data_IF_990173181354
#
_entry.id   IF_990173181354
#
_cell.length_a   1.000
_cell.length_b   1.000
_cell.length_c   1.000
_cell.angle_alpha   90.00
_cell.angle_beta   90.00
_cell.angle_gamma   90.00
#
_symmetry.space_group_name_H-M   'P 1'
#
loop_
_entity.id
_entity.type
_entity.pdbx_description
1 polymer ?
#
# COMPACT_ATOMS: atom_id res chain seq x y z
N UNK A 1 -31.70 -1.29 -20.27
CA UNK A 1 -30.33 -0.46 -21.02
C UNK A 1 -29.06 -0.62 -20.40
N UNK A 2 -28.47 -1.19 -21.20
CA UNK A 2 -27.03 -1.48 -20.76
C UNK A 2 -25.81 -0.37 -20.58
N UNK A 3 -25.54 -0.05 -19.65
CA UNK A 3 -24.93 0.77 -19.06
C UNK A 3 -23.13 0.10 -19.57
N UNK A 4 -22.70 1.12 -20.75
CA UNK A 4 -21.26 0.86 -21.02
C UNK A 4 -20.50 1.35 -20.41
N UNK A 5 -19.77 0.52 -19.39
CA UNK A 5 -18.49 0.86 -18.88
C UNK A 5 -17.34 1.40 -19.79
N UNK A 6 -17.01 2.91 -20.00
CA UNK A 6 -16.41 3.23 -20.58
C UNK A 6 -14.86 3.38 -20.12
N UNK A 7 -13.93 2.44 -20.38
CA UNK A 7 -12.77 1.90 -20.02
C UNK A 7 -11.75 3.34 -20.36
N UNK A 8 -11.20 3.85 -19.09
CA UNK A 8 -10.15 5.04 -19.19
C UNK A 8 -8.82 4.58 -19.55
N UNK A 9 -8.47 4.74 -20.77
CA UNK A 9 -6.88 4.69 -21.29
C UNK A 9 -6.09 6.29 -21.23
N UNK A 10 -4.77 6.21 -20.73
CA UNK A 10 -3.68 6.88 -20.60
C UNK A 10 -4.63 7.56 -21.63
N UNK A 11 -4.30 7.25 -23.06
CA UNK A 11 -3.69 8.25 -24.42
C UNK A 11 -5.25 8.62 -24.49
N UNK A 12 -6.74 8.00 -23.90
CA UNK A 12 -7.86 8.86 -24.24
C UNK A 12 -7.88 10.62 -23.34
N UNK A 13 -7.30 10.22 -21.68
CA UNK A 13 -7.00 11.19 -20.95
C UNK A 13 -6.63 12.33 -21.41
N UNK A 14 -5.34 12.12 -22.11
CA UNK A 14 -4.01 12.87 -23.03
C UNK A 14 -4.88 13.53 -23.97
N UNK A 15 -6.09 13.02 -24.70
CA UNK A 15 -6.40 13.13 -26.18
C UNK A 15 -7.54 14.47 -25.71
N UNK A 16 -8.07 14.08 -24.60
CA UNK A 16 -9.14 15.31 -24.29
C UNK A 16 -8.69 16.33 -23.36
N UNK A 17 -7.58 16.63 -23.19
CA UNK A 17 -7.15 17.45 -22.29
C UNK A 17 -6.24 18.81 -23.22
N UNK A 18 -5.68 17.76 -24.70
CA UNK A 18 -4.89 18.96 -25.25
C UNK A 18 -6.38 19.69 -26.27
N UNK A 19 -7.03 20.02 -26.37
CA UNK A 19 -8.17 20.86 -27.21
C UNK A 19 -8.21 22.16 -26.99
N UNK A 20 -7.88 22.39 -25.69
CA UNK A 20 -7.79 23.70 -25.47
C UNK A 20 -6.53 24.70 -24.93
N UNK A 21 -5.67 25.49 -26.38
CA UNK A 21 -4.99 26.04 -26.17
C UNK A 21 -4.02 25.61 -27.43
N UNK A 22 -4.27 27.26 -28.09
CA UNK A 22 -3.22 27.93 -29.36
C UNK A 22 -2.02 27.09 -29.83
N UNK A 23 -1.96 27.76 -31.33
CA UNK A 23 -0.81 26.96 -32.10
C UNK A 23 0.27 28.32 -32.21
N UNK A 24 1.46 27.41 -31.69
CA UNK A 24 2.86 28.25 -32.16
C UNK A 24 4.17 27.25 -32.42
N UNK A 25 4.78 27.43 -33.54
CA UNK A 25 6.09 27.35 -34.40
C UNK A 25 6.52 25.74 -34.00
N UNK A 26 6.73 25.04 -34.92
CA UNK A 26 7.56 23.86 -35.32
C UNK A 26 8.93 24.34 -35.37
N UNK A 27 9.77 23.76 -34.35
CA UNK A 27 11.43 23.59 -34.25
C UNK A 27 11.48 22.04 -33.99
N UNK A 28 12.64 21.51 -34.46
CA UNK A 28 12.93 20.25 -34.75
C UNK A 28 13.47 19.48 -33.23
N UNK A 29 13.20 19.61 -32.55
CA UNK A 29 14.04 19.26 -31.13
C UNK A 29 14.48 17.58 -31.56
N UNK A 30 16.03 17.74 -31.61
CA UNK A 30 16.30 16.26 -31.59
C UNK A 30 15.57 15.32 -30.22
N UNK A 31 14.94 14.52 -30.29
CA UNK A 31 14.73 13.76 -29.49
C UNK A 31 15.85 12.67 -28.98
N UNK A 32 16.81 12.93 -28.10
CA UNK A 32 17.86 12.41 -27.14
C UNK A 32 16.49 11.14 -26.99
N UNK A 33 16.79 9.79 -27.48
CA UNK A 33 16.11 8.49 -26.52
C UNK A 33 17.35 8.10 -25.40
N UNK A 34 16.59 9.39 -24.01
CA UNK A 34 16.50 8.70 -22.60
C UNK A 34 15.70 7.72 -22.48
N UNK A 35 15.57 7.04 -22.39
CA UNK A 35 14.76 5.38 -21.74
C UNK A 35 13.78 6.61 -20.67
N UNK A 36 12.73 6.24 -21.18
CA UNK A 36 12.12 7.63 -20.28
C UNK A 36 11.23 6.31 -19.21
N UNK A 37 11.91 6.33 -17.64
CA UNK A 37 11.24 5.81 -16.72
C UNK A 37 9.83 5.47 -16.73
N UNK A 38 9.10 4.56 -17.25
CA UNK A 38 7.78 5.24 -17.14
C UNK A 38 6.95 4.66 -15.96
N UNK A 39 6.45 6.09 -15.29
CA UNK A 39 5.85 5.93 -14.15
C UNK A 39 6.44 6.34 -12.63
N UNK A 40 6.33 5.59 -11.62
CA UNK A 40 7.15 6.57 -10.78
C UNK A 40 8.37 5.46 -10.30
N UNK A 41 9.05 5.26 -11.46
CA UNK A 41 10.39 4.14 -10.96
C UNK A 41 11.14 5.64 -11.37
N UNK A 42 11.99 5.80 -10.16
CA UNK A 42 13.29 6.74 -10.37
C UNK A 42 14.57 6.10 -10.13
N UNK A 43 15.77 6.33 -11.03
CA UNK A 43 16.95 5.88 -10.48
C UNK A 43 17.10 3.97 -10.47
N UNK A 44 16.15 3.81 -10.70
CA UNK A 44 16.28 2.11 -10.55
C UNK A 44 15.33 1.91 -9.67
N UNK A 45 14.80 2.78 -8.66
CA UNK A 45 13.88 2.33 -7.77
C UNK A 45 12.41 2.51 -7.88
N UNK A 46 11.81 1.44 -7.58
CA UNK A 46 9.79 1.73 -7.89
C UNK A 46 9.67 2.52 -6.66
N UNK A 47 8.95 3.67 -6.85
CA UNK A 47 8.22 4.58 -5.75
C UNK A 47 6.93 3.70 -5.89
N UNK A 48 6.23 3.20 -5.03
CA UNK A 48 4.46 3.47 -4.82
C UNK A 48 3.74 3.25 -3.76
N UNK A 49 2.68 3.60 -3.53
CA UNK A 49 1.75 3.86 -2.38
C UNK A 49 0.93 2.58 -1.94
N UNK A 50 1.08 2.65 -0.72
CA UNK A 50 -0.29 1.66 0.02
C UNK A 50 -1.43 2.45 0.09
N UNK A 51 -2.46 2.20 -0.70
CA UNK A 51 -3.56 2.67 -0.91
C UNK A 51 -4.67 3.22 0.31
N UNK A 52 -4.11 2.88 1.88
CA UNK A 52 -4.36 3.51 2.99
C UNK A 52 -4.32 5.05 2.74
N UNK A 53 -3.11 5.90 2.00
CA UNK A 53 -2.91 7.29 1.86
C UNK A 53 -3.83 7.90 1.97
N UNK A 54 -4.86 7.45 1.25
CA UNK A 54 -5.75 8.00 0.56
C UNK A 54 -7.55 7.86 1.60
N UNK A 55 -7.52 7.48 2.93
CA UNK A 55 -8.60 6.77 3.68
C UNK A 55 -8.81 8.38 4.35
N UNK A 56 -8.74 9.16 3.84
CA UNK A 56 -9.61 10.30 4.16
C UNK A 56 -10.60 11.24 2.83
N UNK A 57 -10.39 10.18 2.03
CA UNK A 57 -10.81 10.56 0.85
C UNK A 57 -11.89 9.69 0.00
N UNK A 58 -12.40 9.97 -1.03
CA UNK A 58 -13.16 8.76 -1.71
C UNK A 58 -12.25 7.79 -2.25
N UNK A 59 -12.41 6.44 -1.79
CA UNK A 59 -11.48 5.21 -2.15
C UNK A 59 -11.85 4.03 -2.61
N UNK A 60 -12.94 4.33 -3.67
CA UNK A 60 -13.35 2.97 -4.46
C UNK A 60 -11.68 2.68 -5.40
N UNK A 61 -12.07 1.61 -5.70
CA UNK A 61 -10.92 1.06 -6.71
C UNK A 61 -11.25 2.34 -7.91
N UNK A 62 -11.74 2.69 -8.30
CA UNK A 62 -11.54 3.79 -9.54
C UNK A 62 -11.35 5.31 -8.92
N UNK A 63 -11.69 5.57 -7.86
CA UNK A 63 -11.08 6.86 -7.38
C UNK A 63 -9.36 6.64 -7.06
N UNK A 64 -8.99 5.34 -6.81
CA UNK A 64 -7.49 4.92 -6.34
C UNK A 64 -7.15 5.11 -7.99
N UNK A 65 -7.64 4.18 -8.85
CA UNK A 65 -6.43 4.63 -9.82
C UNK A 65 -7.18 5.84 -10.19
N UNK A 66 -7.86 6.74 -10.63
CA UNK A 66 -7.64 8.24 -10.92
C UNK A 66 -6.25 8.75 -10.14
N UNK A 67 -6.25 8.80 -8.57
CA UNK A 67 -5.02 9.23 -7.94
C UNK A 67 -3.85 8.74 -8.70
N UNK A 68 -4.05 7.30 -9.05
CA UNK A 68 -2.82 6.58 -9.57
C UNK A 68 -2.57 7.54 -10.62
N UNK A 69 -3.09 7.63 -11.68
CA UNK A 69 -2.86 8.49 -12.79
C UNK A 69 -2.47 9.81 -12.82
N UNK A 70 -3.29 10.70 -11.84
CA UNK A 70 -3.10 12.01 -11.52
C UNK A 70 -1.96 12.03 -10.53
N UNK A 71 -1.01 11.25 -10.25
CA UNK A 71 0.49 11.25 -9.29
C UNK A 71 1.34 10.51 -10.19
N UNK A 72 0.80 9.88 -11.27
CA UNK A 72 2.12 9.09 -11.78
C UNK A 72 2.45 8.23 -11.27
N UNK A 73 1.49 7.99 -10.31
CA UNK A 73 2.14 6.46 -9.78
C UNK A 73 1.62 5.29 -10.31
N UNK A 74 2.75 4.32 -10.67
CA UNK A 74 2.63 3.09 -11.54
C UNK A 74 3.00 1.58 -10.96
N UNK A 75 2.97 1.72 -9.33
CA UNK A 75 2.97 0.72 -8.34
C UNK A 75 2.10 0.96 -6.92
N UNK A 76 1.16 0.10 -6.33
CA UNK A 76 0.71 0.17 -5.03
C UNK A 76 0.41 -1.14 -4.04
N UNK A 77 0.54 -0.87 -3.13
CA UNK A 77 -0.23 -2.00 -2.13
C UNK A 77 -1.60 -1.55 -1.85
N UNK A 78 -2.47 -2.81 -2.53
CA UNK A 78 -3.92 -2.40 -2.38
C UNK A 78 -4.42 -2.85 -1.16
N UNK A 79 -5.25 -2.10 -0.34
CA UNK A 79 -5.90 -2.34 0.53
C UNK A 79 -7.16 -3.50 0.57
N UNK A 80 -7.19 -4.56 0.64
CA UNK A 80 -7.95 -6.09 0.94
C UNK A 80 -9.08 -5.25 0.70
N UNK A 81 -10.08 -4.57 1.90
CA UNK A 81 -11.12 -3.52 1.93
C UNK A 81 -11.72 -3.20 0.78
N UNK A 82 -10.26 -2.31 -0.14
CA UNK A 82 -10.87 -1.87 -1.77
C UNK A 82 -10.69 -2.94 -2.87
N UNK A 83 -10.42 -4.36 -2.39
CA UNK A 83 -10.76 -5.14 -3.43
C UNK A 83 -12.15 -5.64 -3.63
N UNK A 84 -11.96 -6.55 -1.91
CA UNK A 84 -13.63 -7.22 -1.66
C UNK A 84 -14.61 -5.94 -2.13
N UNK A 85 -14.69 -4.65 -1.53
CA UNK A 85 -15.38 -3.56 -2.09
C UNK A 85 -16.11 -3.70 -3.48
N UNK A 86 -14.95 -3.44 -4.08
CA UNK A 86 -14.83 -3.81 -6.19
C UNK A 86 -15.60 -5.35 -6.34
N UNK A 87 -15.42 -5.54 -5.56
CA UNK A 87 -15.78 -7.52 -6.19
C UNK A 87 -17.00 -7.79 -5.55
N UNK A 88 -17.75 -6.67 -4.87
CA UNK A 88 -19.11 -7.23 -4.23
C UNK A 88 -19.21 -7.79 -2.96
N UNK A 89 -18.33 -7.52 -2.15
CA UNK A 89 -18.55 -7.79 -0.69
C UNK A 89 -20.11 -7.28 0.25
N UNK A 90 -20.68 -8.29 0.94
CA UNK A 90 -21.47 -8.12 1.78
C UNK A 90 -20.95 -6.45 2.63
N UNK A 91 -21.85 -5.50 2.99
CA UNK A 91 -21.25 -4.26 4.00
C UNK A 91 -20.99 -4.70 5.13
N UNK A 92 -20.36 -3.83 5.75
CA UNK A 92 -20.02 -4.26 6.99
C UNK A 92 -20.84 -3.00 8.15
N UNK A 93 -22.04 -3.05 9.08
CA UNK A 93 -22.52 -1.94 9.67
C UNK A 93 -21.44 -0.93 9.80
N UNK A 94 -21.90 0.23 9.67
CA UNK A 94 -20.79 1.52 10.32
C UNK A 94 -20.50 1.77 11.59
N UNK A 95 -19.11 1.82 11.64
CA UNK A 95 -18.18 1.31 13.32
C UNK A 95 -19.46 2.83 14.31
N UNK A 96 -19.48 2.64 15.48
CA UNK A 96 -20.20 3.67 16.07
C UNK A 96 -18.87 4.80 16.51
N UNK A 97 -18.98 6.33 16.59
CA UNK A 97 -18.15 7.27 16.38
C UNK A 97 -17.54 7.07 17.52
N UNK A 98 -16.05 7.42 17.53
CA UNK A 98 -14.99 7.16 18.82
C UNK A 98 -15.53 8.24 20.04
N UNK A 99 -15.52 8.50 21.15
CA UNK A 99 -15.90 8.99 22.61
C UNK A 99 -17.28 9.53 22.60
N UNK A 100 -18.42 8.35 21.45
CA UNK A 100 -19.99 8.63 22.20
C UNK A 100 -20.15 7.09 22.92
N UNK A 101 -20.09 7.89 24.17
CA UNK A 101 -21.12 6.54 24.82
C UNK A 101 -22.21 5.94 24.16
N UNK A 102 -22.20 4.70 24.32
CA UNK A 102 -23.54 3.60 23.68
C UNK A 102 -24.40 3.26 25.21
N UNK A 103 -25.36 2.98 24.53
CA UNK A 103 -25.86 1.90 25.98
C UNK A 103 -25.84 0.51 25.95
N UNK A 104 -25.76 -0.20 26.65
CA UNK A 104 -25.66 -1.85 26.81
C UNK A 104 -26.59 -2.30 25.66
N UNK A 105 -27.98 -2.04 25.48
CA UNK A 105 -28.86 -2.47 23.75
C UNK A 105 -28.44 -2.10 22.64
N UNK A 106 -27.54 -0.69 22.33
CA UNK A 106 -27.40 -0.17 20.74
C UNK A 106 -25.94 -0.51 20.55
N UNK A 107 -24.95 -1.64 21.89
CA UNK A 107 -24.22 -2.00 21.75
C UNK A 107 -23.80 -3.82 21.21
N UNK A 108 -24.91 -4.12 22.34
CA UNK A 108 -25.44 -5.40 21.86
C UNK A 108 -26.42 -5.28 20.60
N UNK A 109 -27.02 -4.89 20.09
CA UNK A 109 -27.47 -4.47 18.54
C UNK A 109 -26.74 -4.26 17.37
N UNK A 110 -25.47 -3.46 17.56
CA UNK A 110 -24.50 -3.42 17.02
C UNK A 110 -23.32 -4.88 16.62
N UNK A 111 -23.40 -5.51 18.04
CA UNK A 111 -22.89 -6.61 18.04
C UNK A 111 -23.29 -8.11 16.86
N UNK A 112 -24.41 -8.08 17.20
CA UNK A 112 -25.84 -8.70 16.67
C UNK A 112 -25.36 -8.66 15.10
N UNK A 113 -25.83 -7.33 14.56
CA UNK A 113 -25.38 -7.01 13.34
C UNK A 113 -24.03 -7.26 13.04
N UNK A 114 -22.99 -6.58 12.88
CA UNK A 114 -21.75 -7.14 13.01
C UNK A 114 -21.25 -8.74 12.54
N UNK A 115 -21.82 -9.17 13.77
CA UNK A 115 -21.62 -10.47 13.51
C UNK A 115 -22.31 -11.05 12.67
N UNK A 116 -23.47 -11.13 12.14
CA UNK A 116 -24.68 -11.79 10.94
C UNK A 116 -23.17 -11.07 9.72
N UNK A 117 -23.02 -9.70 9.64
CA UNK A 117 -22.12 -9.37 8.79
C UNK A 117 -20.96 -9.97 8.23
N UNK A 118 -20.02 -10.47 9.41
CA UNK A 118 -19.10 -11.33 9.55
C UNK A 118 -19.35 -12.55 8.84
N UNK A 119 -20.33 -13.32 8.88
CA UNK A 119 -21.04 -14.96 8.58
C UNK A 119 -21.01 -14.27 7.44
N UNK A 120 -21.62 -13.33 6.62
CA UNK A 120 -22.31 -13.35 4.95
C UNK A 120 -21.10 -12.97 4.67
N UNK A 121 -20.13 -12.17 4.93
CA UNK A 121 -18.72 -11.96 4.42
C UNK A 121 -18.12 -13.11 3.93
N UNK A 122 -17.39 -14.22 4.88
CA UNK A 122 -17.37 -15.30 5.00
C UNK A 122 -18.00 -16.22 4.38
N UNK A 123 -19.04 -16.16 3.96
CA UNK A 123 -20.18 -17.69 3.17
C UNK A 123 -19.33 -16.63 1.54
N UNK A 124 -19.40 -15.19 1.48
CA UNK A 124 -19.23 -14.44 0.32
C UNK A 124 -17.76 -14.79 -0.23
N UNK A 125 -17.15 -14.63 0.44
CA UNK A 125 -15.36 -15.35 0.91
C UNK A 125 -15.34 -16.79 -0.22
N UNK A 126 -15.94 -17.40 0.23
CA UNK A 126 -15.91 -19.11 0.12
C UNK A 126 -16.52 -19.23 -1.16
N UNK A 127 -17.31 -17.93 -1.59
CA UNK A 127 -18.12 -18.88 -2.55
C UNK A 127 -17.69 -17.67 -4.42
N UNK A 128 -16.90 -17.20 -3.73
CA UNK A 128 -16.55 -15.89 -4.46
C UNK A 128 -16.05 -16.55 -5.71
N UNK A 129 -16.23 -16.33 -7.09
CA UNK A 129 -15.38 -17.42 -8.59
C UNK A 129 -14.08 -15.94 -8.76
N UNK A 130 -13.35 -15.10 -8.36
CA UNK A 130 -12.80 -14.79 -8.60
C UNK A 130 -12.64 -13.93 -9.85
N UNK A 131 -13.55 -13.51 -10.55
CA UNK A 131 -14.16 -13.12 -11.70
C UNK A 131 -14.01 -11.03 -11.82
N UNK A 132 -14.14 -10.53 -10.34
CA UNK A 132 -13.88 -9.15 -10.25
C UNK A 132 -12.99 -8.69 -10.35
N UNK A 133 -11.69 -9.19 -9.29
CA UNK A 133 -10.43 -9.50 -9.39
C UNK A 133 -9.58 -9.76 -10.97
N UNK A 134 -9.65 -10.57 -11.56
CA UNK A 134 -9.33 -9.91 -13.00
C UNK A 134 -9.80 -8.81 -13.78
N UNK A 135 -11.07 -8.70 -13.44
CA UNK A 135 -11.41 -7.25 -14.08
C UNK A 135 -10.74 -6.01 -13.13
N UNK A 136 -10.50 -5.82 -12.04
CA UNK A 136 -9.77 -5.05 -11.19
C UNK A 136 -8.02 -5.11 -11.61
N UNK A 137 -7.69 -6.11 -12.03
CA UNK A 137 -6.10 -6.50 -12.44
C UNK A 137 -6.09 -5.84 -14.04
N UNK A 138 -6.79 -6.26 -14.50
CA UNK A 138 -7.42 -5.43 -16.18
C UNK A 138 -7.37 -3.81 -16.17
N UNK A 139 -8.21 -3.55 -15.26
CA UNK A 139 -8.17 -2.39 -15.11
C UNK A 139 -7.18 -1.39 -14.94
N UNK A 140 -6.47 -1.73 -13.72
CA UNK A 140 -4.79 -1.08 -13.41
C UNK A 140 -4.37 -1.55 -14.22
N UNK A 141 -4.00 -2.63 -14.35
CA UNK A 141 -3.10 -3.08 -15.90
C UNK A 141 -2.85 -1.90 -16.98
N UNK A 142 -4.16 -2.11 -17.49
CA UNK A 142 -4.79 -1.23 -18.79
C UNK A 142 -4.29 0.52 -18.36
N UNK A 143 -3.82 1.20 -17.57
CA UNK A 143 -3.62 2.47 -16.81
C UNK A 143 -2.01 2.22 -16.37
N UNK A 144 -1.36 1.08 -16.74
CA UNK A 144 -0.15 1.18 -16.13
C UNK A 144 0.71 0.88 -14.94
N UNK A 145 -0.93 0.73 -14.23
CA UNK A 145 -0.82 0.77 -12.43
C UNK A 145 -0.34 -0.91 -12.26
N UNK A 146 0.71 -1.05 -11.29
CA UNK A 146 0.63 -2.26 -11.09
C UNK A 146 -0.04 -2.63 -9.48
N UNK A 147 -0.44 -3.74 -8.94
CA UNK A 147 -0.71 -3.92 -7.83
C UNK A 147 0.38 -5.00 -7.65
N UNK A 148 1.49 -4.52 -6.26
CA UNK A 148 2.45 -5.60 -6.48
C UNK A 148 1.99 -6.44 -5.09
N UNK A 149 1.32 -6.14 -4.13
CA UNK A 149 0.98 -6.72 -3.04
C UNK A 149 -0.56 -6.40 -2.60
N UNK A 150 -1.32 -6.67 -1.43
CA UNK A 150 -2.69 -6.67 -1.46
C UNK A 150 -2.55 -6.79 0.45
N UNK A 151 -2.82 -5.54 1.07
CA UNK A 151 -3.21 -5.76 2.35
C UNK A 151 -4.55 -6.33 2.72
N UNK A 152 -4.72 -7.84 3.08
CA UNK A 152 -5.67 -8.61 3.54
C UNK A 152 -5.78 -8.51 4.96
N UNK A 153 -4.93 -8.74 5.78
CA UNK A 153 -4.33 -8.89 6.95
C UNK A 153 -5.36 -10.18 7.48
N UNK A 154 -5.35 -10.75 6.65
CA UNK A 154 -5.84 -12.69 7.19
C UNK A 154 -5.61 -13.12 8.07
N UNK A 155 -4.53 -13.26 8.82
CA UNK A 155 -4.09 -14.21 9.84
C UNK A 155 -5.17 -14.51 11.40
N UNK A 156 -5.92 -13.85 11.41
CA UNK A 156 -7.01 -14.17 12.28
C UNK A 156 -8.32 -14.84 11.38
N UNK A 157 -8.46 -14.78 10.13
CA UNK A 157 -9.50 -15.44 9.34
C UNK A 157 -9.37 -17.48 9.16
N UNK A 158 -10.43 -17.74 9.12
CA UNK A 158 -10.32 -19.31 9.01
C UNK A 158 -9.13 -19.50 7.67
N UNK A 159 -9.09 -21.11 7.46
CA UNK A 159 -8.13 -21.19 7.14
C UNK A 159 -8.46 -20.81 5.13
N UNK A 160 -10.07 -21.35 5.03
CA UNK A 160 -10.70 -20.90 3.64
C UNK A 160 -10.73 -19.56 3.55
N UNK A 161 -10.70 -18.98 4.55
CA UNK A 161 -10.51 -17.52 4.13
C UNK A 161 -9.21 -17.02 3.73
N UNK A 162 -8.60 -17.66 4.20
CA UNK A 162 -7.00 -17.35 4.07
C UNK A 162 -6.62 -17.92 2.50
N UNK A 163 -6.96 -18.89 2.54
CA UNK A 163 -6.73 -19.81 1.23
C UNK A 163 -7.25 -18.99 -0.17
N UNK A 164 -8.90 -18.10 0.39
CA UNK A 164 -9.34 -16.95 -0.18
C UNK A 164 -8.24 -15.99 -1.02
N UNK A 165 -7.62 -15.13 0.39
CA UNK A 165 -7.05 -13.80 0.22
C UNK A 165 -5.99 -14.33 -0.49
N UNK A 166 -4.98 -15.29 -0.49
CA UNK A 166 -4.16 -15.85 -1.63
C UNK A 166 -4.55 -15.91 -3.21
N UNK A 167 -5.21 -16.37 -3.21
CA UNK A 167 -5.68 -16.89 -4.39
C UNK A 167 -6.62 -15.60 -5.07
N UNK A 168 -7.39 -14.68 -4.38
CA UNK A 168 -7.63 -13.20 -4.87
C UNK A 168 -6.32 -12.19 -4.95
N UNK A 169 -5.40 -12.38 -4.26
CA UNK A 169 -4.13 -11.86 -4.32
C UNK A 169 -3.04 -12.47 -5.44
N UNK A 170 -3.49 -13.57 -6.23
CA UNK A 170 -2.34 -14.01 -6.88
C UNK A 170 -3.32 -13.80 -8.34
N UNK A 171 -4.91 -13.38 -8.55
CA UNK A 171 -5.63 -13.17 -9.73
C UNK A 171 -5.17 -11.82 -9.80
N UNK A 172 -4.98 -11.51 -8.42
CA UNK A 172 -5.20 -9.69 -9.08
C UNK A 172 -3.20 -9.27 -9.71
N UNK A 173 -2.48 -10.52 -9.94
CA UNK A 173 -1.44 -10.20 -10.06
C UNK A 173 -0.29 -10.01 -8.60
N UNK A 174 -0.59 -9.91 -7.27
CA UNK A 174 0.07 -9.08 -6.40
C UNK A 174 1.27 -10.57 -6.45
N UNK A 175 2.02 -10.36 -5.83
CA UNK A 175 3.21 -10.95 -4.96
C UNK A 175 3.05 -11.59 -3.93
N UNK A 176 2.32 -11.55 -2.84
CA UNK A 176 2.44 -11.90 -1.69
C UNK A 176 0.65 -10.70 -0.95
N UNK A 177 0.47 -11.23 0.31
CA UNK A 177 0.08 -10.08 1.17
C UNK A 177 0.45 -10.00 2.57
N UNK A 178 -0.28 -8.99 2.77
CA UNK A 178 0.41 -8.48 3.86
C UNK A 178 -0.36 -8.26 4.91
N UNK A 179 0.31 -8.52 6.28
CA UNK A 179 -0.30 -8.00 7.34
C UNK A 179 0.61 -7.91 8.61
N UNK A 180 0.00 -7.40 9.71
CA UNK A 180 0.84 -6.82 10.58
C UNK A 180 1.59 -7.89 11.13
N UNK A 181 3.18 -7.13 11.71
CA UNK A 181 3.51 -8.74 12.47
C UNK A 181 3.67 -9.18 13.38
N UNK A 182 4.13 -10.44 13.86
CA UNK A 182 2.99 -10.99 15.13
C UNK A 182 3.25 -12.50 15.09
N UNK A 183 3.71 -13.20 16.02
CA UNK A 183 4.03 -15.03 16.35
C UNK A 183 2.88 -15.73 15.41
N UNK A 184 1.53 -15.42 15.43
CA UNK A 184 0.62 -16.24 15.42
C UNK A 184 0.62 -15.99 13.71
N UNK A 185 0.65 -14.89 13.09
CA UNK A 185 0.52 -14.36 11.54
C UNK A 185 1.65 -15.17 11.00
N UNK A 186 3.45 -14.98 11.36
CA UNK A 186 4.19 -15.34 10.79
C UNK A 186 4.09 -16.75 10.89
N UNK A 187 3.83 -17.55 11.79
CA UNK A 187 3.73 -18.93 11.99
C UNK A 187 2.52 -19.73 10.63
N UNK A 188 1.37 -18.87 11.16
CA UNK A 188 0.70 -19.20 10.51
C UNK A 188 0.69 -18.66 8.82
N UNK A 189 0.61 -17.61 8.39
CA UNK A 189 0.39 -17.40 6.81
C UNK A 189 1.83 -17.38 6.03
N UNK A 190 3.25 -18.04 6.57
CA UNK A 190 3.93 -18.66 5.86
C UNK A 190 3.69 -19.78 5.15
N UNK A 191 2.67 -20.81 5.83
CA UNK A 191 2.63 -22.36 5.03
C UNK A 191 1.45 -21.57 3.80
N UNK A 192 0.83 -20.74 4.05
CA UNK A 192 0.03 -20.73 3.07
C UNK A 192 0.31 -20.17 1.82
N UNK A 193 1.28 -19.03 2.52
CA UNK A 193 2.66 -18.49 1.35
C UNK A 193 3.16 -19.69 0.03
N UNK A 194 3.56 -20.88 0.89
CA UNK A 194 4.04 -21.75 0.64
C UNK A 194 3.29 -22.42 -0.72
N UNK A 195 2.24 -22.82 0.27
CA UNK A 195 0.87 -23.13 -0.50
C UNK A 195 0.57 -23.00 -1.85
N UNK A 196 0.30 -21.54 -1.85
CA UNK A 196 0.21 -20.67 -2.91
C UNK A 196 1.18 -20.23 -4.17
N UNK A 197 2.48 -20.63 -3.55
CA UNK A 197 3.57 -20.07 -4.47
C UNK A 197 3.90 -19.09 -4.06
N UNK A 198 3.16 -18.22 -3.07
CA UNK A 198 3.49 -16.56 -3.44
C UNK A 198 4.30 -16.26 -1.41
N UNK A 199 4.58 -14.59 -1.31
CA UNK A 199 4.61 -14.82 -0.06
C UNK A 199 3.99 -13.80 0.54
N UNK A 200 4.46 -14.25 2.52
CA UNK A 200 3.52 -13.48 3.45
C UNK A 200 4.18 -12.21 3.90
N UNK A 201 3.88 -11.17 3.44
CA UNK A 201 4.82 -9.66 3.99
C UNK A 201 4.40 -9.47 5.35
N UNK A 202 5.26 -8.96 6.22
CA UNK A 202 4.76 -8.80 7.40
C UNK A 202 5.27 -7.32 7.37
N UNK A 203 4.16 -5.84 8.12
CA UNK A 203 4.75 -4.95 8.08
C UNK A 203 4.93 -4.88 9.81
N UNK A 204 5.37 -3.94 10.45
CA UNK A 204 6.11 -3.11 11.51
C UNK A 204 5.38 -1.86 11.99
N UNK A 205 5.24 -2.07 12.86
CA UNK A 205 4.52 -0.50 13.53
C UNK A 205 5.79 -0.60 15.07
N UNK A 206 5.54 0.08 16.42
CA UNK A 206 6.64 0.38 16.89
C UNK A 206 7.33 -0.69 17.95
N UNK A 207 6.78 -2.43 17.17
CA UNK A 207 7.47 -3.07 17.91
C UNK A 207 9.14 -3.79 17.93
N UNK A 208 9.76 -2.61 17.00
CA UNK A 208 10.94 -2.99 17.13
C UNK A 208 12.22 -2.23 18.06
N UNK A 209 10.87 -1.31 18.76
CA UNK A 209 11.51 -0.62 19.76
C UNK A 209 11.54 -1.37 21.17
N UNK A 210 10.96 -2.92 21.30
CA UNK A 210 10.23 -3.51 22.54
C UNK A 210 11.92 -4.18 22.99
N UNK A 211 12.18 -4.44 24.20
CA UNK A 211 13.12 -5.29 24.57
C UNK A 211 12.86 -6.68 23.66
N UNK A 212 13.99 -7.31 23.03
CA UNK A 212 13.89 -8.49 22.98
C UNK A 212 13.76 -8.32 21.26
N UNK A 213 13.36 -7.98 20.75
CA UNK A 213 12.62 -7.90 19.39
C UNK A 213 13.77 -7.98 18.28
N UNK A 214 13.57 -9.54 17.38
CA UNK A 214 14.10 -9.37 16.29
C UNK A 214 13.19 -10.16 14.91
N UNK A 215 13.74 -9.17 14.06
CA UNK A 215 13.17 -9.40 12.85
C UNK A 215 13.18 -10.90 12.38
N UNK A 216 14.43 -11.62 12.43
CA UNK A 216 15.14 -12.94 12.30
C UNK A 216 14.24 -13.72 13.00
N UNK A 217 13.59 -13.91 14.12
CA UNK A 217 12.47 -14.70 15.02
C UNK A 217 11.27 -14.72 14.08
N UNK A 218 10.80 -13.55 13.54
CA UNK A 218 9.70 -13.89 12.80
C UNK A 218 9.98 -14.45 11.29
N UNK A 219 11.05 -13.84 10.59
CA UNK A 219 11.47 -14.57 9.33
C UNK A 219 11.88 -15.93 9.29
N UNK A 220 12.17 -16.84 10.57
CA UNK A 220 12.67 -17.97 11.00
C UNK A 220 11.31 -19.11 10.59
N UNK A 221 10.04 -18.71 10.72
CA UNK A 221 9.07 -19.45 10.64
C UNK A 221 8.80 -20.25 9.52
N UNK A 222 9.35 -19.65 8.04
CA UNK A 222 8.93 -19.72 6.30
C UNK A 222 10.00 -19.41 5.84
N UNK A 223 10.78 -19.56 4.59
CA UNK A 223 11.44 -19.09 3.72
C UNK A 223 10.09 -18.15 3.01
N UNK A 224 9.04 -18.29 2.66
CA UNK A 224 8.50 -17.50 1.87
C UNK A 224 7.61 -15.66 3.29
N UNK A 225 8.19 -15.80 4.85
CA UNK A 225 8.05 -14.83 5.19
C UNK A 225 9.09 -13.25 4.49
N UNK A 226 8.15 -12.44 4.13
CA UNK A 226 9.03 -11.27 4.09
C UNK A 226 8.62 -10.06 4.75
N UNK A 227 9.71 -8.89 4.79
CA UNK A 227 9.32 -7.73 5.46
C UNK A 227 8.71 -7.12 4.69
N UNK A 228 7.36 -6.11 4.97
CA UNK A 228 7.29 -4.65 4.31
C UNK A 228 7.43 -3.83 5.62
N UNK A 229 8.82 -3.55 5.46
CA UNK A 229 9.20 -2.79 6.36
C UNK A 229 8.86 -1.24 6.56
N UNK A 230 8.24 -0.92 7.96
CA UNK A 230 8.17 0.22 8.27
C UNK A 230 9.10 1.31 8.60
N UNK A 231 10.29 1.61 7.77
CA UNK A 231 11.56 2.59 8.07
C UNK A 231 11.20 4.04 9.34
N UNK A 232 10.08 4.13 8.76
CA UNK A 232 9.47 5.35 9.29
C UNK A 232 9.61 5.26 11.06
N UNK A 233 8.30 3.57 10.76
CA UNK A 233 7.51 3.24 12.46
C UNK A 233 9.27 2.61 13.29
N UNK A 234 10.06 2.38 12.25
CA UNK A 234 11.40 1.63 13.15
C UNK A 234 12.33 2.73 13.33
N UNK A 235 12.37 3.48 12.76
CA UNK A 235 13.22 4.71 13.21
C UNK A 235 12.70 5.53 14.77
N UNK A 236 11.45 6.24 14.18
CA UNK A 236 10.40 6.42 15.16
C UNK A 236 10.62 5.58 17.10
N UNK A 237 10.91 4.25 16.58
CA UNK A 237 10.80 3.67 18.32
C UNK A 237 11.73 3.33 18.62
N UNK A 238 12.82 3.14 17.47
CA UNK A 238 14.35 2.84 18.38
C UNK A 238 15.42 3.77 18.32
N UNK A 239 15.38 4.84 17.50
CA UNK A 239 16.22 5.52 17.42
C UNK A 239 17.67 5.26 16.23
N UNK A 240 17.42 4.18 15.87
CA UNK A 240 18.36 3.81 14.92
C UNK A 240 18.35 3.74 13.39
N UNK A 241 19.28 4.66 12.79
CA UNK A 241 19.37 4.17 11.28
C UNK A 241 18.80 3.13 10.31
N UNK A 242 17.85 3.49 9.72
CA UNK A 242 16.92 2.49 8.67
C UNK A 242 17.75 1.24 8.01
N UNK A 243 18.70 2.18 7.23
CA UNK A 243 19.53 0.95 6.24
C UNK A 243 20.74 -0.42 6.72
N UNK A 244 20.42 -0.19 8.35
CA UNK A 244 21.39 -0.78 9.23
C UNK A 244 20.79 -2.19 8.97
N UNK A 245 19.20 -2.32 8.79
CA UNK A 245 18.23 -3.51 8.95
C UNK A 245 17.92 -3.73 7.18
N UNK A 246 18.47 -2.55 6.16
CA UNK A 246 17.29 -2.90 4.99
C UNK A 246 18.99 -3.51 4.44
N UNK A 247 20.35 -3.09 4.05
CA UNK A 247 21.45 -3.92 4.22
C UNK A 247 22.00 -5.37 4.69
N UNK A 248 21.15 -5.59 5.79
CA UNK A 248 21.43 -6.99 6.62
C UNK A 248 20.21 -8.08 6.00
N UNK A 249 19.18 -7.08 5.79
CA UNK A 249 17.64 -7.97 5.66
C UNK A 249 17.22 -7.52 3.80
N UNK A 250 18.22 -7.03 3.05
CA UNK A 250 17.67 -7.27 2.00
C UNK A 250 16.72 -8.38 0.95
N UNK A 251 17.53 -9.45 1.15
CA UNK A 251 16.93 -10.39 0.69
C UNK A 251 15.71 -10.76 1.06
N UNK A 252 15.17 -10.64 2.25
CA UNK A 252 14.21 -10.95 3.32
C UNK A 252 12.94 -8.97 3.60
N UNK A 253 13.40 -8.10 2.58
CA UNK A 253 12.76 -7.01 2.32
C UNK A 253 11.91 -7.26 1.18
N UNK A 254 10.49 -7.24 0.67
CA UNK A 254 9.82 -6.89 -0.21
C UNK A 254 9.48 -5.69 -0.56
N UNK A 255 9.28 -5.03 0.65
CA UNK A 255 8.71 -3.59 0.68
C UNK A 255 8.99 -3.00 1.41
N UNK A 256 9.32 -1.94 1.44
CA UNK A 256 9.57 -0.54 2.53
C UNK A 256 8.52 0.67 2.27
N UNK A 257 7.90 0.86 3.98
CA UNK A 257 7.03 1.97 3.85
C UNK A 257 8.20 2.73 4.11
N UNK A 258 7.69 4.39 3.52
CA UNK A 258 8.08 5.33 3.58
C UNK A 258 7.32 6.44 4.37
N UNK A 259 7.67 6.91 5.51
CA UNK A 259 6.95 8.02 5.87
C UNK A 259 8.21 8.72 7.24
N UNK A 260 7.83 10.02 7.06
CA UNK A 260 8.57 11.21 7.89
C UNK A 260 7.92 11.10 9.47
N UNK A 261 8.64 10.80 10.41
CA UNK A 261 8.69 10.74 11.89
C UNK A 261 9.71 12.06 12.56
N UNK A 262 9.15 11.93 13.79
CA UNK A 262 10.35 13.01 14.57
C UNK A 262 11.16 11.42 15.29
N UNK A 263 12.24 11.62 15.96
CA UNK A 263 12.89 10.49 16.54
C UNK A 263 12.35 10.19 17.56
N UNK A 264 13.09 9.06 18.05
CA UNK A 264 12.72 8.72 19.39
C UNK A 264 12.79 9.39 20.85
N UNK A 265 14.08 10.26 20.69
CA UNK A 265 13.94 11.21 21.80
C UNK A 265 13.58 13.07 21.20
N UNK A 266 13.17 13.04 20.03
CA UNK A 266 12.51 14.66 19.82
C UNK A 266 11.34 14.64 21.03
N UNK A 267 10.86 15.88 20.79
CA UNK A 267 9.72 16.36 21.58
C UNK A 267 8.93 17.22 20.43
N UNK A 268 7.28 16.28 20.56
CA UNK A 268 7.49 15.48 20.78
C UNK A 268 7.82 14.38 19.79
N UNK A 269 8.21 12.62 20.37
CA UNK A 269 8.57 11.56 20.01
C UNK A 269 7.78 11.13 19.01
N UNK A 270 8.39 10.49 18.19
CA UNK A 270 7.60 9.10 17.16
C UNK A 270 6.50 9.84 16.62
N UNK A 271 6.42 11.27 16.42
CA UNK A 271 5.92 11.37 15.59
C UNK A 271 5.67 11.59 14.31
N UNK A 272 4.22 11.67 13.69
CA UNK A 272 4.02 11.64 12.04
C UNK A 272 4.15 13.08 11.37
N UNK A 273 4.76 13.46 10.47
CA UNK A 273 5.01 14.74 10.61
C UNK A 273 5.07 14.94 8.27
N UNK A 274 4.99 15.95 7.74
CA UNK A 274 5.08 15.91 6.35
C UNK A 274 6.30 15.92 6.10
N UNK A 275 6.34 14.95 5.09
CA UNK A 275 7.72 15.16 4.18
C UNK A 275 8.64 16.05 4.50
N UNK A 276 9.89 15.83 4.89
CA UNK A 276 11.03 17.17 4.82
C UNK A 276 10.82 17.66 6.33
N UNK A 277 9.90 17.71 7.45
CA UNK A 277 10.07 18.55 8.24
C UNK A 277 10.07 17.38 9.83
N UNK A 278 10.33 15.70 9.45
CA UNK A 278 10.95 14.95 10.21
C UNK A 278 12.38 14.70 10.46
N UNK A 279 12.79 13.35 10.70
CA UNK A 279 14.05 13.30 11.07
C UNK A 279 14.26 12.13 10.39
N UNK A 280 13.76 11.24 9.99
CA UNK A 280 13.33 9.90 9.20
C UNK A 280 14.43 10.17 7.95
N UNK A 281 15.33 9.16 7.52
CA UNK A 281 16.59 9.43 6.92
C UNK A 281 16.27 9.06 5.44
N UNK A 282 14.97 9.58 4.90
CA UNK A 282 14.39 8.92 3.40
C UNK A 282 15.33 8.83 2.95
N UNK A 283 16.13 10.45 2.28
CA UNK A 283 17.14 10.15 1.56
C UNK A 283 18.33 9.43 1.55
N UNK A 284 18.81 8.92 2.37
CA UNK A 284 19.89 8.23 2.74
C UNK A 284 19.54 6.43 2.22
N UNK A 285 17.92 6.34 2.72
CA UNK A 285 16.97 5.03 2.36
C UNK A 285 16.86 4.84 0.64
N UNK A 286 16.62 5.68 0.17
CA UNK A 286 17.09 5.82 -1.42
C UNK A 286 17.69 6.01 -1.92
N UNK A 287 18.38 6.78 -1.65
CA UNK A 287 20.14 6.30 -2.10
C UNK A 287 20.62 5.28 -2.16
N UNK A 288 20.65 4.80 -0.83
CA UNK A 288 21.16 2.95 -0.80
C UNK A 288 20.59 2.44 -1.77
N UNK A 289 19.25 1.90 -1.91
CA UNK A 289 18.52 1.56 -2.90
C UNK A 289 18.76 1.40 -4.17
N UNK A 290 19.08 2.61 -4.63
CA UNK A 290 19.58 3.35 -5.73
C UNK A 290 21.14 2.68 -5.99
N UNK A 291 21.85 2.71 -5.34
CA UNK A 291 23.50 2.34 -5.41
C UNK A 291 23.41 0.98 -5.38
N UNK A 292 22.40 0.11 -4.81
CA UNK A 292 22.80 -1.16 -4.33
C UNK A 292 21.49 -2.16 -5.67
N UNK A 293 20.73 -1.15 -6.27
CA UNK A 293 19.71 -1.73 -7.16
C UNK A 293 19.14 -3.07 -6.25
N UNK A 294 18.56 -2.97 -5.45
CA UNK A 294 17.74 -3.91 -4.90
C UNK A 294 16.18 -3.84 -5.60
N UNK A 295 15.96 -4.94 -6.00
CA UNK A 295 14.01 -4.69 -6.03
C UNK A 295 13.28 -4.47 -5.48
N UNK A 296 13.46 -3.99 -4.35
CA UNK A 296 12.78 -3.49 -3.20
C UNK A 296 11.79 -2.45 -3.55
N UNK A 297 10.33 -2.61 -3.59
CA UNK A 297 9.35 -1.36 -3.61
C UNK A 297 9.97 -0.42 -2.53
N UNK A 298 9.45 0.81 -3.20
CA UNK A 298 9.94 1.72 -1.87
C UNK A 298 7.94 2.05 -1.91
N UNK A 299 6.97 2.03 -1.18
CA UNK A 299 5.71 2.98 -0.97
C UNK A 299 5.32 3.72 0.41
N UNK A 300 5.00 4.67 -0.28
CA UNK A 300 4.62 6.22 -0.17
C UNK A 300 3.56 5.97 1.14
N UNK A 301 3.63 6.16 2.67
CA UNK A 301 2.45 5.78 3.78
C UNK A 301 2.20 7.20 4.57
N UNK A 302 1.19 7.97 3.88
CA UNK A 302 0.34 9.52 4.76
C UNK A 302 -0.02 9.07 5.69
N UNK A 303 0.42 9.39 6.71
CA UNK A 303 -0.19 9.10 8.31
C UNK A 303 0.19 10.16 8.79
N UNK A 304 0.58 11.32 8.49
CA UNK A 304 0.82 12.44 9.05
C UNK A 304 -0.73 13.61 9.03
N UNK A 305 -0.99 14.48 9.52
CA UNK A 305 -2.50 15.29 9.47
C UNK A 305 -2.23 16.24 8.05
N UNK A 306 -3.01 15.97 7.02
CA UNK A 306 -3.19 16.89 6.26
C UNK A 306 -3.65 18.16 6.11
N UNK A 307 -2.77 18.92 5.94
CA UNK A 307 -2.99 20.73 6.43
C UNK A 307 -4.31 21.08 5.55
N UNK A 308 -5.42 22.02 6.76
CA UNK A 308 -6.54 22.33 5.82
C UNK A 308 -6.39 23.08 4.72
N UNK A 309 -5.31 23.70 3.69
CA UNK A 309 -5.82 24.11 2.50
C UNK A 309 -5.53 22.99 1.75
N UNK A 310 -5.07 21.81 2.28
CA UNK A 310 -4.33 20.56 0.85
C UNK A 310 -5.50 19.13 1.45
N UNK A 311 -5.10 18.02 0.57
CA UNK A 311 -6.27 17.17 0.66
C UNK A 311 -4.51 15.77 0.43
N UNK A 312 -5.15 14.62 1.04
CA UNK A 312 -4.43 13.31 0.39
C UNK A 312 -3.93 13.27 -1.01
N UNK A 313 -4.13 13.50 -1.74
CA UNK A 313 -3.72 13.03 -3.24
C UNK A 313 -2.71 14.43 -3.18
N UNK A 314 -3.12 15.36 -3.25
CA UNK A 314 -1.95 16.66 -3.16
C UNK A 314 -0.47 16.15 -2.38
N UNK A 315 -0.78 15.59 -0.89
CA UNK A 315 0.38 15.61 0.11
C UNK A 315 0.87 14.13 -1.07
N UNK A 316 0.52 13.24 -1.03
CA UNK A 316 1.11 11.75 -1.92
C UNK A 316 1.75 12.53 -3.34
N UNK A 317 1.35 13.68 -4.43
CA UNK A 317 1.95 14.03 -5.22
C UNK A 317 3.07 14.78 -4.27
N UNK A 318 3.43 15.77 -3.37
CA UNK A 318 4.11 16.05 -3.09
C UNK A 318 5.68 14.81 -2.64
N UNK A 319 5.06 13.75 -1.79
CA UNK A 319 5.75 12.45 -1.20
C UNK A 319 6.27 11.92 -2.95
N UNK A 320 5.29 12.04 -3.56
CA UNK A 320 6.28 11.47 -5.15
C UNK A 320 7.28 12.48 -5.65
N UNK A 321 7.48 13.70 -5.55
CA UNK A 321 7.85 14.78 -6.22
C UNK A 321 9.41 14.63 -4.79
N UNK A 322 9.56 14.59 -4.06
CA UNK A 322 10.49 14.44 -3.21
C UNK A 322 11.39 13.20 -3.16
N UNK A 323 10.12 12.19 -3.62
CA UNK A 323 11.74 10.46 -3.72
C UNK A 323 12.22 10.65 -5.27
N UNK A 324 11.26 11.43 -6.09
CA UNK A 324 12.03 11.96 -8.08
C UNK A 324 13.20 12.81 -7.33
N UNK A 325 13.40 14.05 -6.81
CA UNK A 325 14.22 14.64 -6.68
C UNK A 325 15.45 14.07 -5.60
N UNK A 326 15.40 13.55 -5.24
CA UNK A 326 16.51 12.38 -4.52
C UNK A 326 17.10 11.72 -5.14
N UNK A 327 16.46 10.79 -6.27
CA UNK A 327 16.49 9.72 -7.24
C UNK A 327 16.98 9.93 -8.35
N UNK A 328 16.38 11.83 -8.68
CA UNK A 328 16.78 12.67 -10.24
C UNK A 328 18.46 12.27 -10.46
#
# INVERSE_FOLDING_TARGET
MKKSSKTLSRRKFIETTIAAGAALSLTPLAFSCATSDSGSKFGGVQIGVITYSWRSMPSSAEDILKYCIEGQISSIELMGNVAEDYAGIPEMPARPPRGVEQSDEEREAYEMVRDAAIVSQKEWRLSNNMEKYKELRKMYNDAGVNIHIVKFAPARWSDEEIDYAFKAAKVMGAKGITNEIGIEACKRLGNFAEKHDMLAIYHNHGQPGQPGFSFDDFLAYSPNNMLNFDAGHYFGATGEHPNKIIERLHDRIFSIHLKDKTGKNSDPANTNRPWGEGETPIADILNLLKEKNWPIYCDIELEYKVPEDSDAQKEVIKCVQFCKNILA
#
